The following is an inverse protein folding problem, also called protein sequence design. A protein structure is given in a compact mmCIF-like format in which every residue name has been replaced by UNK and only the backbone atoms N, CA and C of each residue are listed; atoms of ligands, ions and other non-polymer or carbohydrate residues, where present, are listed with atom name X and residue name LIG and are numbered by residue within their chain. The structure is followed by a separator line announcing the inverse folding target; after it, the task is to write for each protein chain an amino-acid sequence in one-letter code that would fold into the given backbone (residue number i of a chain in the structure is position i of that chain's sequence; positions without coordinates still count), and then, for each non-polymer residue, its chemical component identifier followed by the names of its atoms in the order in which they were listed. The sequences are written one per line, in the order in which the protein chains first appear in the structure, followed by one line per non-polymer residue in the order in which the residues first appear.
data_IF_439116556248
#
_entry.id   IF_439116556248
#
_cell.length_a   1.000
_cell.length_b   1.000
_cell.length_c   1.000
_cell.angle_alpha   90.00
_cell.angle_beta   90.00
_cell.angle_gamma   90.00
#
_symmetry.space_group_name_H-M   'P 1'
#
loop_
_entity.id
_entity.type
_entity.pdbx_description
1 polymer ?
#
# COMPACT_ATOMS: atom_id res chain seq x y z
N UNK A 1 -16.47 19.29 7.26
CA UNK A 1 -16.16 18.43 5.86
C UNK A 1 -17.13 19.77 5.01
N UNK A 2 -16.05 20.18 3.94
CA UNK A 2 -17.19 21.15 3.32
C UNK A 2 -18.02 20.32 2.51
N UNK A 3 -19.22 20.31 2.00
CA UNK A 3 -19.78 19.55 1.37
C UNK A 3 -19.21 19.81 -0.02
N UNK A 4 -18.65 20.74 -0.57
CA UNK A 4 -18.03 21.54 -1.95
C UNK A 4 -17.24 20.30 -2.64
N UNK A 5 -16.71 19.19 -1.53
CA UNK A 5 -15.95 18.99 -1.84
C UNK A 5 -15.79 17.31 -1.84
N UNK A 6 -16.78 16.88 -1.37
CA UNK A 6 -17.42 15.75 -1.72
C UNK A 6 -18.20 15.50 -2.69
N UNK A 7 -19.27 16.13 -3.15
CA UNK A 7 -20.00 16.49 -4.45
C UNK A 7 -18.61 16.45 -5.72
N UNK A 8 -17.30 16.94 -5.13
CA UNK A 8 -16.37 16.78 -6.15
C UNK A 8 -15.51 15.12 -6.34
N UNK A 9 -15.95 14.52 -5.69
CA UNK A 9 -15.31 12.85 -5.54
C UNK A 9 -15.80 12.47 -6.93
N UNK A 10 -15.09 11.30 -7.20
CA UNK A 10 -15.55 10.44 -8.44
C UNK A 10 -16.50 9.26 -7.97
N UNK A 11 -17.37 9.31 -9.01
CA UNK A 11 -18.43 8.65 -8.44
C UNK A 11 -18.28 6.84 -7.75
N UNK A 12 -17.40 6.40 -8.16
CA UNK A 12 -16.94 4.89 -7.58
C UNK A 12 -16.25 5.37 -6.08
N UNK A 13 -15.71 6.29 -5.41
CA UNK A 13 -15.40 6.79 -4.20
C UNK A 13 -16.47 7.42 -3.65
N UNK A 14 -16.92 8.13 -4.08
CA UNK A 14 -18.84 8.43 -3.33
C UNK A 14 -19.31 7.12 -3.07
N UNK A 15 -19.42 6.18 -3.89
CA UNK A 15 -20.22 5.04 -3.38
C UNK A 15 -19.27 4.02 -2.29
N UNK A 16 -17.94 4.23 -1.97
CA UNK A 16 -17.39 3.68 -0.98
C UNK A 16 -17.36 4.19 0.05
N UNK A 17 -17.46 5.39 0.28
CA UNK A 17 -16.95 6.83 1.13
C UNK A 17 -18.95 7.11 1.82
N UNK A 18 -19.64 7.35 1.32
CA UNK A 18 -20.74 8.22 1.64
C UNK A 18 -21.94 6.96 2.42
N UNK A 19 -21.55 5.65 2.01
CA UNK A 19 -22.89 4.24 2.52
C UNK A 19 -22.39 3.62 3.13
N UNK A 20 -22.83 2.87 3.82
CA UNK A 20 -22.64 2.10 5.06
C UNK A 20 -22.27 1.23 4.45
N UNK A 21 -21.95 0.43 4.62
CA UNK A 21 -21.10 -1.11 4.78
C UNK A 21 -21.81 -2.06 5.02
N UNK A 22 -22.15 -3.08 4.22
CA UNK A 22 -23.05 -4.19 4.17
C UNK A 22 -22.48 -5.37 5.88
N UNK A 23 -21.66 -4.84 6.00
CA UNK A 23 -20.88 -5.18 7.64
C UNK A 23 -20.84 -4.57 8.53
N UNK A 24 -21.98 -3.44 8.33
CA UNK A 24 -21.78 -2.53 9.44
C UNK A 24 -22.81 -2.70 10.76
N UNK A 25 -22.58 -2.92 11.92
CA UNK A 25 -23.09 -3.99 13.12
C UNK A 25 -24.42 -2.82 13.53
N UNK A 26 -24.93 -2.13 13.02
CA UNK A 26 -26.36 -0.84 13.25
C UNK A 26 -26.55 -1.28 11.70
N UNK A 27 -26.31 -0.76 10.57
CA UNK A 27 -26.76 -0.75 9.56
C UNK A 27 -27.00 -1.59 8.32
N UNK A 28 -25.37 -2.89 8.86
CA UNK A 28 -25.25 -4.11 7.73
C UNK A 28 -26.72 -4.85 7.25
N UNK A 29 -27.69 -5.20 8.55
CA UNK A 29 -28.51 -5.87 7.92
C UNK A 29 -29.17 -5.25 7.20
N UNK A 30 -30.38 -4.17 7.99
CA UNK A 30 -31.05 -3.77 6.26
C UNK A 30 -30.42 -3.39 5.07
N UNK A 31 -28.94 -3.19 5.29
CA UNK A 31 -28.27 -2.80 4.08
C UNK A 31 -28.28 -4.18 2.78
N UNK A 32 -28.01 -5.10 3.93
CA UNK A 32 -28.02 -6.66 2.92
C UNK A 32 -29.41 -6.65 2.33
N UNK A 33 -30.58 -6.86 3.14
CA UNK A 33 -31.67 -7.24 2.42
C UNK A 33 -32.06 -6.08 1.38
N UNK A 34 -32.22 -4.73 1.73
CA UNK A 34 -32.46 -3.47 0.76
C UNK A 34 -31.41 -3.88 -0.38
N UNK A 35 -30.24 -3.86 -0.57
CA UNK A 35 -29.72 -4.72 -1.85
C UNK A 35 -29.95 -5.86 -2.42
N UNK A 36 -30.24 -6.95 -1.64
CA UNK A 36 -30.85 -7.87 -2.50
C UNK A 36 -31.66 -7.64 -3.20
N UNK A 37 -32.96 -6.97 -2.69
CA UNK A 37 -34.24 -6.09 -2.83
C UNK A 37 -33.99 -5.91 -4.38
N UNK A 38 -32.72 -4.65 -4.47
CA UNK A 38 -32.75 -3.90 -5.58
C UNK A 38 -32.12 -4.83 -6.36
N UNK A 39 -30.86 -5.84 -5.99
CA UNK A 39 -30.38 -6.49 -7.84
C UNK A 39 -32.17 -7.72 -7.95
N UNK A 40 -32.51 -8.24 -7.38
CA UNK A 40 -33.73 -8.73 -7.69
C UNK A 40 -34.32 -7.86 -8.96
N UNK A 41 -35.09 -6.97 -8.05
CA UNK A 41 -35.76 -6.12 -9.26
C UNK A 41 -35.26 -5.76 -10.13
N UNK A 42 -33.86 -4.90 -10.25
CA UNK A 42 -33.03 -4.39 -11.19
C UNK A 42 -32.79 -5.28 -12.34
N UNK A 43 -32.32 -6.29 -12.00
CA UNK A 43 -31.81 -7.85 -12.99
C UNK A 43 -32.94 -8.68 -13.77
N UNK A 44 -33.97 -8.52 -12.70
CA UNK A 44 -35.20 -9.70 -13.33
C UNK A 44 -35.15 -11.02 -12.89
N UNK A 45 -34.57 -11.49 -11.53
CA UNK A 45 -34.02 -12.49 -11.13
C UNK A 45 -34.58 -13.54 -10.63
N UNK A 46 -34.50 -14.75 -11.55
CA UNK A 46 -35.02 -15.86 -11.63
C UNK A 46 -35.04 -16.89 -10.45
N UNK A 47 -35.80 -17.22 -9.28
CA UNK A 47 -35.82 -18.59 -8.95
C UNK A 47 -36.33 -19.64 -8.96
N UNK A 48 -35.40 -20.84 -9.27
CA UNK A 48 -36.64 -21.88 -9.91
C UNK A 48 -37.47 -22.33 -8.39
N UNK A 49 -38.46 -22.87 -8.42
CA UNK A 49 -39.40 -23.82 -7.51
C UNK A 49 -38.40 -24.81 -7.11
N UNK A 50 -37.78 -25.39 -5.91
CA UNK A 50 -37.22 -26.50 -5.70
C UNK A 50 -38.29 -27.65 -5.62
N UNK A 51 -38.35 -28.59 -6.73
CA UNK A 51 -39.24 -29.57 -7.02
C UNK A 51 -38.98 -30.25 -5.59
N UNK A 52 -40.33 -31.29 -5.54
CA UNK A 52 -40.13 -31.76 -4.05
C UNK A 52 -40.44 -31.37 -3.03
N UNK A 53 -40.68 -30.11 -2.84
CA UNK A 53 -40.75 -29.48 -1.32
C UNK A 53 -42.58 -28.94 -1.62
N UNK A 54 -43.54 -29.63 -1.05
CA UNK A 54 -44.88 -29.25 -0.62
C UNK A 54 -44.67 -27.96 0.30
N UNK A 55 -45.23 -26.59 -0.33
CA UNK A 55 -44.95 -25.66 0.31
C UNK A 55 -46.45 -25.59 1.05
N UNK A 56 -46.52 -26.60 1.70
CA UNK A 56 -47.57 -26.43 3.02
C UNK A 56 -47.63 -25.42 3.78
N UNK A 57 -46.59 -24.91 4.17
CA UNK A 57 -46.64 -23.45 5.21
C UNK A 57 -45.24 -22.69 4.19
N UNK A 58 -44.63 -22.34 3.12
CA UNK A 58 -44.11 -21.60 2.44
C UNK A 58 -42.80 -20.94 2.22
N UNK A 59 -41.72 -21.63 2.45
CA UNK A 59 -40.74 -20.68 2.67
C UNK A 59 -40.63 -20.14 0.61
N UNK A 60 -40.30 -19.12 0.64
CA UNK A 60 -40.51 -18.19 -0.54
C UNK A 60 -39.07 -18.06 -1.13
N UNK A 61 -39.22 -18.53 -2.64
CA UNK A 61 -37.57 -19.03 -3.04
C UNK A 61 -36.98 -17.49 -3.02
N UNK A 62 -37.73 -16.76 -2.91
CA UNK A 62 -37.10 -15.31 -3.06
C UNK A 62 -36.36 -14.90 -1.59
N UNK A 63 -36.83 -15.45 -0.31
CA UNK A 63 -36.62 -14.76 0.74
C UNK A 63 -35.34 -15.84 0.86
N UNK A 64 -35.53 -16.96 0.67
CA UNK A 64 -34.24 -17.74 0.52
C UNK A 64 -32.74 -17.18 0.19
N UNK A 65 -33.15 -16.72 -0.82
CA UNK A 65 -32.10 -16.05 -1.67
C UNK A 65 -31.29 -14.81 -1.21
N UNK A 66 -32.51 -13.89 -0.88
CA UNK A 66 -32.44 -13.18 0.00
C UNK A 66 -31.42 -13.18 1.44
N UNK A 67 -31.76 -14.15 1.96
CA UNK A 67 -31.10 -15.12 3.16
C UNK A 67 -29.47 -15.37 2.81
N UNK A 68 -29.59 -16.18 1.63
CA UNK A 68 -28.04 -16.77 1.73
C UNK A 68 -27.11 -15.86 1.02
N UNK A 69 -27.93 -14.98 0.49
CA UNK A 69 -27.07 -13.52 -0.30
C UNK A 69 -26.56 -12.53 0.55
N UNK A 70 -27.11 -12.58 1.83
CA UNK A 70 -27.13 -11.85 2.83
C UNK A 70 -26.05 -12.26 3.67
N UNK A 71 -26.19 -13.70 3.82
CA UNK A 71 -25.13 -14.40 4.65
C UNK A 71 -24.05 -14.42 4.15
N UNK A 72 -23.93 -14.38 2.89
CA UNK A 72 -22.58 -14.31 1.87
C UNK A 72 -21.90 -13.02 2.04
N UNK A 73 -22.69 -11.74 1.93
CA UNK A 73 -22.12 -10.78 2.16
C UNK A 73 -21.59 -10.43 3.52
N UNK A 74 -21.99 -11.06 4.57
CA UNK A 74 -21.61 -10.59 5.72
C UNK A 74 -20.27 -11.41 5.80
N UNK A 75 -19.80 -12.44 5.61
CA UNK A 75 -18.48 -13.44 5.40
C UNK A 75 -17.62 -12.67 4.31
N UNK A 76 -18.21 -11.98 2.80
CA UNK A 76 -17.29 -11.76 2.14
C UNK A 76 -16.22 -11.23 2.62
N UNK A 77 -14.76 -11.35 1.62
CA UNK A 77 -13.49 -10.91 2.61
C UNK A 77 -13.23 -9.37 2.67
N UNK A 78 -13.56 -8.53 1.63
CA UNK A 78 -13.46 -6.91 1.56
C UNK A 78 -14.77 -5.84 2.21
N UNK A 79 -14.17 -5.07 2.19
CA UNK A 79 -15.17 -3.62 2.33
C UNK A 79 -16.10 -3.12 1.61
N UNK A 80 -17.01 -3.34 1.22
CA UNK A 80 -18.26 -3.35 0.71
C UNK A 80 -19.40 -2.53 0.77
N UNK A 81 -19.59 -1.41 -0.29
CA UNK A 81 -20.85 -0.85 0.34
C UNK A 81 -22.16 -1.32 -0.33
N UNK A 82 -23.77 -0.65 -0.33
CA UNK A 82 -24.92 -1.46 -1.34
C UNK A 82 -24.58 -1.11 -2.43
N UNK A 83 -24.25 0.21 -2.40
CA UNK A 83 -23.93 0.71 -3.65
C UNK A 83 -22.90 0.49 -4.62
N UNK A 84 -21.66 -0.16 -4.04
CA UNK A 84 -20.46 -0.37 -4.77
C UNK A 84 -21.18 -2.18 -5.49
N UNK A 85 -22.16 -2.53 -4.71
CA UNK A 85 -21.92 -4.19 -5.44
C UNK A 85 -23.50 -3.99 -6.02
N UNK A 86 -24.28 -2.82 -6.19
CA UNK A 86 -24.85 -2.27 -6.97
C UNK A 86 -24.19 -2.00 -8.76
N UNK A 87 -23.44 -1.36 -8.13
CA UNK A 87 -22.21 -0.87 -9.94
C UNK A 87 -21.78 -2.43 -9.98
N UNK A 88 -21.14 -2.84 -9.27
CA UNK A 88 -20.45 -4.42 -9.88
C UNK A 88 -21.34 -5.46 -10.34
N UNK A 89 -22.67 -5.32 -10.03
CA UNK A 89 -23.82 -6.21 -10.87
C UNK A 89 -24.18 -5.48 -12.44
N UNK A 90 -24.14 -4.02 -12.21
CA UNK A 90 -24.54 -3.09 -13.33
C UNK A 90 -22.86 -3.31 -14.27
N UNK A 91 -21.72 -3.40 -14.04
CA UNK A 91 -20.76 -3.60 -14.56
C UNK A 91 -20.75 -5.00 -14.90
N UNK A 92 -20.68 -5.59 -14.16
CA UNK A 92 -20.99 -7.12 -14.90
C UNK A 92 -21.76 -7.42 -16.32
N UNK A 93 -23.47 -6.78 -15.96
CA UNK A 93 -24.36 -7.14 -16.79
C UNK A 93 -23.85 -6.29 -17.95
N UNK A 94 -22.87 -4.89 -18.48
CA UNK A 94 -22.43 -4.61 -19.43
C UNK A 94 -20.70 -5.32 -19.87
N UNK A 95 -21.10 -6.20 -19.44
CA UNK A 95 -19.56 -6.88 -19.53
C UNK A 95 -18.17 -6.08 -19.60
N UNK A 96 -18.55 -5.29 -18.18
CA UNK A 96 -16.86 -4.58 -17.92
C UNK A 96 -15.98 -5.18 -17.38
N UNK A 97 -16.85 -6.26 -16.19
CA UNK A 97 -15.99 -7.05 -15.59
C UNK A 97 -15.47 -7.92 -15.85
N UNK A 98 -14.12 -8.46 -15.71
CA UNK A 98 -13.23 -9.50 -16.03
C UNK A 98 -12.43 -10.14 -14.74
N UNK A 99 -12.76 -11.52 -15.28
CA UNK A 99 -12.01 -12.60 -14.10
C UNK A 99 -10.77 -12.22 -14.05
N UNK A 100 -9.93 -12.90 -13.10
CA UNK A 100 -8.41 -13.57 -13.19
C UNK A 100 -7.81 -13.74 -14.36
N UNK A 101 -8.38 -14.57 -15.10
CA UNK A 101 -7.69 -15.07 -16.48
C UNK A 101 -7.88 -13.88 -17.19
N UNK A 102 -8.51 -12.78 -17.27
CA UNK A 102 -8.77 -11.56 -18.07
C UNK A 102 -10.60 -11.77 -19.47
N UNK A 103 -11.07 -13.07 -18.36
CA UNK A 103 -12.22 -13.33 -19.40
C UNK A 103 -13.34 -12.34 -18.65
N UNK A 104 -14.13 -12.21 -19.90
CA UNK A 104 -15.20 -11.03 -19.55
C UNK A 104 -16.67 -12.42 -18.52
N UNK A 105 -16.69 -11.88 -17.14
CA UNK A 105 -17.77 -12.48 -16.31
C UNK A 105 -19.32 -12.40 -17.12
N UNK A 106 -19.57 -13.60 -17.25
CA UNK A 106 -20.65 -14.06 -17.90
C UNK A 106 -22.02 -14.00 -16.49
N UNK A 107 -22.76 -13.11 -16.66
CA UNK A 107 -23.95 -12.53 -16.28
C UNK A 107 -25.32 -13.12 -16.33
N UNK A 108 -25.94 -14.57 -15.09
CA UNK A 108 -26.89 -14.72 -15.36
C UNK A 108 -27.83 -13.92 -14.56
N UNK A 109 -28.92 -14.27 -14.69
CA UNK A 109 -30.12 -13.48 -14.07
C UNK A 109 -30.58 -14.23 -12.73
N UNK A 110 -29.71 -14.73 -12.12
CA UNK A 110 -29.58 -15.72 -10.66
C UNK A 110 -28.85 -14.55 -9.48
N UNK A 111 -29.32 -14.79 -8.10
CA UNK A 111 -28.37 -14.50 -6.77
C UNK A 111 -27.65 -16.01 -6.57
N UNK A 112 -26.71 -16.11 -7.49
CA UNK A 112 -26.11 -17.12 -6.59
C UNK A 112 -24.89 -17.11 -5.89
N UNK A 113 -24.35 -17.47 -5.04
CA UNK A 113 -23.10 -17.03 -4.26
C UNK A 113 -21.78 -17.17 -4.87
N UNK A 114 -21.99 -17.77 -5.85
CA UNK A 114 -21.19 -18.26 -6.54
C UNK A 114 -20.51 -17.26 -7.80
N UNK A 115 -21.56 -16.88 -8.39
CA UNK A 115 -21.83 -15.75 -9.43
C UNK A 115 -21.20 -14.27 -8.61
N UNK A 116 -21.63 -14.41 -7.65
CA UNK A 116 -21.75 -12.98 -6.89
C UNK A 116 -20.19 -12.56 -6.09
N UNK A 117 -19.85 -14.01 -5.54
CA UNK A 117 -17.65 -14.08 -5.10
C UNK A 117 -17.44 -13.61 -7.04
N UNK A 118 -17.53 -14.28 -8.14
CA UNK A 118 -17.20 -13.32 -9.09
C UNK A 118 -16.98 -12.14 -9.56
N UNK A 119 -18.34 -11.76 -9.36
CA UNK A 119 -18.84 -10.11 -9.67
C UNK A 119 -18.05 -9.49 -8.65
N UNK A 120 -18.06 -9.83 -7.32
CA UNK A 120 -17.69 -8.44 -6.48
C UNK A 120 -15.90 -8.98 -6.55
N UNK A 121 -15.33 -10.25 -6.65
CA UNK A 121 -13.72 -9.98 -6.71
C UNK A 121 -13.35 -9.03 -7.83
N UNK A 122 -13.99 -9.62 -9.53
CA UNK A 122 -13.58 -8.57 -10.20
C UNK A 122 -13.98 -7.10 -9.77
N UNK A 123 -14.83 -6.47 -9.29
CA UNK A 123 -15.12 -5.15 -9.00
C UNK A 123 -14.03 -4.83 -8.24
N UNK A 124 -13.30 -5.41 -7.68
CA UNK A 124 -12.67 -4.88 -6.53
C UNK A 124 -11.38 -4.78 -6.86
N UNK A 125 -11.04 -6.05 -7.88
CA UNK A 125 -9.98 -5.39 -8.78
C UNK A 125 -10.10 -4.33 -9.75
N UNK A 126 -10.62 -4.49 -10.64
CA UNK A 126 -11.04 -2.86 -11.24
C UNK A 126 -11.13 -1.93 -10.16
N UNK A 127 -11.35 -1.92 -9.50
CA UNK A 127 -11.24 -0.36 -7.88
C UNK A 127 -9.69 -0.45 -8.24
N UNK A 128 -8.86 -1.26 -8.05
CA UNK A 128 -7.24 -1.15 -7.92
C UNK A 128 -7.07 -0.78 -9.40
N UNK A 129 -7.19 -1.45 -10.17
CA UNK A 129 -6.37 -0.38 -11.48
C UNK A 129 -6.98 0.80 -12.19
N UNK A 130 -8.33 1.39 -11.11
CA UNK A 130 -8.79 2.73 -11.72
C UNK A 130 -8.15 3.81 -11.30
N UNK A 131 -7.31 4.56 -12.32
CA UNK A 131 -6.79 5.75 -11.94
C UNK A 131 -7.91 6.85 -11.39
N UNK A 132 -8.88 6.16 -11.41
CA UNK A 132 -10.06 7.78 -10.82
C UNK A 132 -10.36 7.43 -9.39
N UNK A 133 -10.33 6.40 -8.78
CA UNK A 133 -10.26 5.52 -7.89
C UNK A 133 -9.11 5.90 -6.74
N UNK A 134 -7.87 5.41 -7.34
CA UNK A 134 -6.19 5.72 -6.70
C UNK A 134 -6.50 7.46 -6.56
N UNK A 135 -7.02 8.73 -7.79
CA UNK A 135 -6.64 9.74 -7.34
C UNK A 135 -7.33 10.46 -6.45
N UNK A 136 -8.96 9.81 -6.49
CA UNK A 136 -9.94 10.17 -5.76
C UNK A 136 -9.79 10.31 -3.81
N UNK A 137 -8.68 8.99 -4.06
CA UNK A 137 -8.32 8.33 -2.34
C UNK A 137 -7.33 9.33 -1.82
N UNK A 138 -6.38 9.32 -2.79
CA UNK A 138 -5.24 10.06 -2.79
C UNK A 138 -5.68 11.58 -2.09
N UNK A 139 -7.21 12.47 -3.26
CA UNK A 139 -7.53 13.72 -2.26
C UNK A 139 -7.92 13.45 -1.31
N UNK A 140 -9.12 12.68 -0.99
CA UNK A 140 -9.57 11.77 0.30
C UNK A 140 -8.56 12.08 1.32
N UNK A 141 -7.39 11.63 1.20
CA UNK A 141 -5.96 11.19 2.56
C UNK A 141 -5.59 12.61 2.84
N UNK A 142 -5.29 13.12 2.06
CA UNK A 142 -4.87 14.88 1.69
C UNK A 142 -5.81 15.58 3.01
N UNK A 143 -7.73 14.87 2.60
CA UNK A 143 -7.66 16.28 3.32
C UNK A 143 -8.30 15.61 4.66
N UNK A 144 -8.55 14.58 4.97
CA UNK A 144 -8.19 14.11 6.46
C UNK A 144 -6.60 14.62 7.20
N UNK A 145 -5.92 13.79 6.66
CA UNK A 145 -4.78 14.42 6.66
C UNK A 145 -3.71 15.48 5.80
N UNK A 146 -4.21 16.56 6.09
CA UNK A 146 -3.36 17.80 5.30
C UNK A 146 -1.86 17.61 5.97
N UNK A 147 -1.09 17.22 4.84
CA UNK A 147 0.38 17.48 4.77
C UNK A 147 0.83 18.87 5.72
N UNK A 148 1.35 18.96 6.45
CA UNK A 148 1.34 20.29 7.16
C UNK A 148 2.50 21.27 6.12
N UNK A 149 2.20 22.08 4.97
CA UNK A 149 3.42 22.36 4.18
C UNK A 149 4.13 23.67 4.99
N UNK A 150 5.31 23.10 4.92
CA UNK A 150 5.79 23.88 5.82
C UNK A 150 6.73 25.21 5.25
N UNK A 151 6.69 25.87 5.86
CA UNK A 151 6.89 27.39 5.19
C UNK A 151 8.21 27.56 5.14
N UNK A 152 8.64 28.06 3.43
CA UNK A 152 9.77 28.31 3.24
C UNK A 152 10.76 29.04 4.04
N UNK A 153 10.79 29.45 5.08
CA UNK A 153 10.93 29.71 6.41
C UNK A 153 11.95 28.38 7.44
N UNK A 154 10.15 28.10 7.77
CA UNK A 154 10.26 26.67 8.49
C UNK A 154 11.46 26.00 8.15
N UNK A 155 11.69 25.43 6.49
CA UNK A 155 11.84 24.37 6.14
C UNK A 155 13.49 24.98 5.67
N UNK A 156 13.84 26.31 5.67
CA UNK A 156 15.47 26.92 5.96
C UNK A 156 16.00 26.68 7.52
N UNK A 157 14.91 27.01 8.36
CA UNK A 157 15.46 27.06 9.62
C UNK A 157 15.50 25.14 10.06
N UNK A 158 14.89 24.76 10.16
CA UNK A 158 15.29 23.22 10.37
C UNK A 158 16.40 22.80 9.31
N UNK A 159 16.56 23.29 8.20
CA UNK A 159 18.00 22.75 7.52
C UNK A 159 19.38 23.40 8.36
N UNK A 160 19.14 24.60 8.82
CA UNK A 160 19.79 24.92 9.75
C UNK A 160 20.23 24.36 10.81
N UNK A 161 19.40 23.67 11.47
CA UNK A 161 19.48 22.75 12.43
C UNK A 161 19.89 21.64 12.44
N UNK A 162 19.70 20.98 11.24
CA UNK A 162 20.10 19.92 10.93
C UNK A 162 21.44 20.02 10.82
N UNK A 163 21.93 20.86 9.56
CA UNK A 163 23.36 21.52 9.68
C UNK A 163 24.16 21.47 10.79
N UNK A 164 23.86 22.21 11.61
CA UNK A 164 24.43 22.32 13.13
C UNK A 164 24.40 21.51 13.70
N UNK A 165 23.49 20.28 13.97
CA UNK A 165 23.71 19.14 14.53
C UNK A 165 24.26 17.77 13.83
N UNK A 166 24.94 18.16 12.69
CA UNK A 166 25.82 17.34 12.21
C UNK A 166 27.20 18.05 11.79
N UNK A 167 27.56 19.23 12.11
CA UNK A 167 28.50 19.90 12.33
C UNK A 167 29.60 19.39 13.45
N UNK A 168 28.30 19.77 14.52
CA UNK A 168 28.48 19.16 16.20
C UNK A 168 29.36 18.05 16.37
N UNK A 169 28.14 16.71 15.96
CA UNK A 169 28.44 15.24 15.58
C UNK A 169 29.96 15.42 14.87
N UNK A 170 30.14 15.84 13.90
CA UNK A 170 31.77 15.47 13.36
C UNK A 170 32.55 15.85 14.35
N UNK A 171 32.57 17.10 14.91
CA UNK A 171 33.48 17.87 15.91
C UNK A 171 33.75 17.07 17.05
N UNK A 172 32.46 16.39 17.93
CA UNK A 172 32.88 15.32 18.23
C UNK A 172 33.02 14.31 18.38
N UNK A 173 33.16 13.79 16.69
CA UNK A 173 33.49 12.04 16.35
C UNK A 173 32.20 11.61 16.89
N UNK A 174 31.09 11.93 17.08
CA UNK A 174 29.55 11.55 16.97
C UNK A 174 29.15 10.42 15.61
N UNK A 175 28.63 9.75 15.32
CA UNK A 175 27.78 9.38 14.52
C UNK A 175 26.71 9.94 14.26
N UNK A 176 26.40 10.32 12.94
CA UNK A 176 25.32 11.00 12.48
C UNK A 176 24.46 10.11 11.50
N UNK A 177 23.09 10.06 11.91
CA UNK A 177 22.06 9.33 11.62
C UNK A 177 21.24 10.08 10.25
N UNK A 178 21.79 11.18 10.43
CA UNK A 178 20.65 12.44 8.89
C UNK A 178 21.68 12.79 8.52
N UNK A 179 23.01 12.21 7.93
CA UNK A 179 24.31 13.41 7.32
C UNK A 179 23.53 13.31 5.91
N UNK A 180 22.77 12.28 5.86
CA UNK A 180 21.85 11.93 3.98
C UNK A 180 21.27 13.55 3.11
N UNK A 181 20.76 13.68 4.44
CA UNK A 181 19.88 14.86 3.80
C UNK A 181 20.77 15.71 3.90
N UNK A 182 21.75 16.31 3.51
CA UNK A 182 23.22 16.82 2.90
C UNK A 182 23.64 16.14 1.82
N UNK A 183 23.05 15.02 1.41
CA UNK A 183 24.58 14.25 0.06
C UNK A 183 24.44 15.79 -1.26
N UNK A 184 22.76 15.60 -1.78
CA UNK A 184 23.05 16.36 -2.77
C UNK A 184 23.70 18.33 -2.62
N UNK A 185 24.09 18.64 -1.23
CA UNK A 185 24.54 19.60 -1.63
C UNK A 185 25.93 19.44 -0.92
N UNK A 186 26.28 18.11 -0.97
CA UNK A 186 27.88 18.15 -1.05
C UNK A 186 28.11 17.56 -2.75
N UNK A 187 27.70 17.06 -3.65
CA UNK A 187 27.76 17.10 -4.57
C UNK A 187 27.96 18.36 -5.31
N UNK A 188 26.36 19.15 -5.00
CA UNK A 188 27.02 20.50 -5.84
C UNK A 188 28.02 21.10 -5.30
N UNK A 189 28.55 21.56 -3.94
CA UNK A 189 29.99 21.75 -3.53
C UNK A 189 31.16 20.92 -4.44
N UNK A 190 31.44 19.78 -5.35
CA UNK A 190 32.09 19.07 -5.91
C UNK A 190 32.55 17.81 -5.23
N UNK A 191 32.22 17.66 -3.75
CA UNK A 191 32.52 16.48 -3.02
C UNK A 191 31.60 15.31 -3.54
N UNK A 192 32.61 14.12 -3.34
CA UNK A 192 32.41 12.62 -3.75
C UNK A 192 32.06 12.39 -4.99
N UNK A 193 32.75 13.31 -6.00
CA UNK A 193 33.05 13.08 -7.46
C UNK A 193 33.42 11.65 -7.65
N UNK A 194 34.70 11.18 -7.04
CA UNK A 194 35.04 9.83 -7.22
C UNK A 194 34.16 9.03 -6.98
N UNK A 195 33.55 8.84 -6.10
CA UNK A 195 32.29 8.29 -5.54
C UNK A 195 31.07 7.51 -6.88
N UNK A 196 30.96 8.82 -7.34
CA UNK A 196 29.82 9.06 -8.39
C UNK A 196 30.10 8.48 -9.47
N UNK A 197 31.25 8.62 -9.89
CA UNK A 197 31.81 8.50 -11.09
C UNK A 197 32.11 6.89 -11.38
N UNK A 198 31.95 6.46 -10.70
CA UNK A 198 32.67 4.49 -10.15
C UNK A 198 31.40 3.35 -10.44
N UNK A 199 30.20 3.32 -10.88
CA UNK A 199 29.48 2.08 -10.59
C UNK A 199 29.82 1.13 -9.78
N UNK A 200 30.58 0.83 -10.07
CA UNK A 200 31.40 -0.83 -9.44
C UNK A 200 31.85 -0.75 -7.78
N UNK A 201 32.50 0.53 -7.89
CA UNK A 201 32.36 0.99 -6.17
C UNK A 201 31.49 1.28 -5.50
N UNK A 202 30.64 1.76 -6.04
CA UNK A 202 29.32 1.94 -5.42
C UNK A 202 28.82 0.53 -5.24
N UNK A 203 28.46 -0.72 -6.13
CA UNK A 203 27.72 -1.54 -5.77
C UNK A 203 28.35 -2.27 -4.62
N UNK A 204 29.77 -2.66 -4.87
CA UNK A 204 30.62 -2.73 -3.77
C UNK A 204 30.73 -2.42 -2.42
N UNK A 205 30.63 -0.95 -2.18
CA UNK A 205 30.37 -0.31 -1.10
C UNK A 205 28.81 -0.56 -0.62
N UNK A 206 27.92 -0.28 -1.39
CA UNK A 206 26.26 -1.14 -0.90
C UNK A 206 26.09 -2.17 -0.54
N UNK A 207 26.65 -3.22 -1.12
CA UNK A 207 27.04 -4.72 -0.88
C UNK A 207 27.37 -5.09 0.15
N UNK A 208 28.56 -3.93 0.60
CA UNK A 208 29.16 -4.36 1.83
C UNK A 208 28.58 -3.37 3.00
N UNK A 209 27.73 -2.88 3.27
CA UNK A 209 27.02 -1.75 3.85
C UNK A 209 25.65 -2.86 4.23
N UNK A 210 24.51 -3.59 3.44
CA UNK A 210 24.08 -4.12 3.40
C UNK A 210 24.40 -5.90 4.30
N UNK A 211 25.80 -6.19 3.95
CA UNK A 211 26.08 -7.69 4.75
C UNK A 211 26.05 -6.91 6.43
N UNK A 212 26.77 -5.78 6.59
CA UNK A 212 26.94 -5.39 7.83
C UNK A 212 25.42 -4.97 8.52
N UNK A 213 24.50 -4.65 7.55
CA UNK A 213 23.26 -4.60 8.32
C UNK A 213 22.50 -6.12 8.87
N UNK A 214 22.92 -6.63 8.09
CA UNK A 214 22.28 -7.72 7.94
C UNK A 214 22.48 -8.88 9.29
N UNK A 215 24.12 -8.44 9.15
CA UNK A 215 24.50 -9.24 10.95
C UNK A 215 24.00 -8.42 11.67
N UNK A 216 23.94 -7.20 11.99
CA UNK A 216 23.21 -6.56 12.76
C UNK A 216 22.21 -7.34 13.64
N UNK A 217 21.19 -7.16 12.51
CA UNK A 217 19.66 -7.77 12.60
C UNK A 217 19.53 -8.72 12.93
N UNK A 218 20.82 -9.98 12.59
CA UNK A 218 20.97 -11.58 12.89
C UNK A 218 21.08 -11.51 14.58
N UNK A 219 22.10 -10.23 15.09
CA UNK A 219 22.05 -10.44 16.21
C UNK A 219 21.18 -10.01 17.35
N UNK A 220 20.02 -9.51 16.84
CA UNK A 220 19.07 -9.05 17.64
C UNK A 220 18.15 -10.63 17.96
N UNK A 221 17.15 -9.89 19.19
CA UNK A 221 16.23 -11.41 19.64
C UNK A 221 15.16 -11.52 18.89
N UNK A 222 14.94 -10.17 18.31
CA UNK A 222 13.69 -9.57 17.71
C UNK A 222 14.10 -8.41 16.63
N UNK A 223 14.18 -8.82 15.32
CA UNK A 223 14.09 -7.42 14.50
C UNK A 223 12.37 -6.54 14.42
N UNK A 224 12.16 -5.94 14.06
CA UNK A 224 11.46 -4.93 13.64
C UNK A 224 11.44 -4.37 12.42
N UNK A 225 12.48 -4.53 11.64
CA UNK A 225 12.72 -4.45 10.12
C UNK A 225 12.49 -5.65 8.90
N UNK A 226 12.96 -7.04 9.71
CA UNK A 226 12.73 -8.53 9.02
C UNK A 226 12.56 -9.47 10.36
N UNK A 227 11.71 -10.29 9.47
CA UNK A 227 11.16 -11.49 10.18
C UNK A 227 12.12 -12.43 10.23
N UNK A 228 12.22 -13.67 11.17
CA UNK A 228 13.36 -14.63 10.81
C UNK A 228 13.79 -15.68 9.20
N UNK A 229 12.63 -15.44 8.92
CA UNK A 229 12.88 -16.39 7.15
C UNK A 229 13.47 -15.00 6.20
N UNK A 230 13.35 -13.95 6.12
CA UNK A 230 13.93 -12.97 5.75
C UNK A 230 15.12 -12.58 5.94
N UNK A 231 15.38 -12.51 7.50
CA UNK A 231 17.15 -12.99 7.45
C UNK A 231 17.88 -13.91 7.15
N UNK A 232 17.19 -15.29 7.55
CA UNK A 232 17.83 -16.65 7.40
C UNK A 232 18.41 -16.22 5.79
N UNK A 233 16.98 -16.48 4.69
CA UNK A 233 17.21 -16.45 3.16
C UNK A 233 18.81 -15.65 2.66
N UNK A 234 18.28 -13.95 3.36
CA UNK A 234 18.89 -12.96 3.03
C UNK A 234 20.20 -13.35 3.09
N UNK A 235 20.71 -14.06 4.54
CA UNK A 235 22.28 -14.57 4.80
C UNK A 235 22.57 -15.59 4.00
N UNK A 236 22.07 -16.35 3.67
CA UNK A 236 21.94 -17.41 2.08
C UNK A 236 22.57 -16.98 1.38
N UNK A 237 21.74 -16.00 0.64
CA UNK A 237 22.43 -14.92 -0.72
C UNK A 237 23.76 -14.02 -0.31
N UNK A 238 23.98 -13.70 0.43
CA UNK A 238 25.35 -12.59 0.62
C UNK A 238 26.39 -13.99 1.23
N UNK A 239 26.05 -15.34 1.63
CA UNK A 239 27.36 -16.58 1.63
C UNK A 239 27.93 -16.88 0.46
N UNK A 240 26.85 -17.59 -0.35
CA UNK A 240 26.81 -17.94 -1.44
C UNK A 240 26.74 -17.67 -2.53
N UNK A 241 27.62 -16.53 -3.92
CA UNK A 241 27.95 -16.61 -4.64
C UNK A 241 26.57 -17.06 -5.53
N UNK A 242 26.23 -18.23 -5.83
CA UNK A 242 25.29 -19.01 -6.72
C UNK A 242 23.79 -18.86 -6.00
N UNK A 243 23.82 -18.93 -5.10
CA UNK A 243 22.56 -18.95 -4.53
C UNK A 243 21.39 -18.02 -5.08
N UNK A 244 20.48 -18.29 -5.77
CA UNK A 244 19.71 -17.00 -6.45
C UNK A 244 18.31 -16.84 -5.08
N UNK A 245 18.19 -15.41 -5.03
CA UNK A 245 17.53 -14.28 -4.35
C UNK A 245 16.12 -15.31 -4.07
N UNK A 246 15.25 -15.79 -3.43
CA UNK A 246 14.38 -16.44 -3.06
C UNK A 246 13.28 -15.27 -3.58
N UNK A 247 12.48 -15.96 -4.71
CA UNK A 247 11.06 -14.69 -4.73
C UNK A 247 9.92 -14.06 -3.71
N UNK A 248 10.19 -14.26 -2.67
CA UNK A 248 9.20 -14.09 -1.63
C UNK A 248 10.06 -13.37 -0.27
N UNK A 249 11.49 -13.17 -1.22
CA UNK A 249 12.65 -11.72 -0.17
C UNK A 249 12.58 -10.88 -0.66
N UNK A 250 12.38 -10.52 -2.09
CA UNK A 250 12.54 -9.79 -2.67
C UNK A 250 12.06 -8.41 -2.12
N UNK A 251 10.89 -8.36 -1.52
CA UNK A 251 10.97 -6.89 -0.67
C UNK A 251 11.83 -6.64 0.68
N UNK A 252 12.39 -7.50 0.66
CA UNK A 252 12.98 -7.51 2.03
C UNK A 252 14.50 -7.20 1.92
N UNK A 253 14.94 -7.61 0.26
CA UNK A 253 16.22 -7.42 -0.22
C UNK A 253 16.26 -5.93 -0.66
N UNK A 254 14.99 -5.36 -1.06
CA UNK A 254 14.71 -4.21 -2.33
C UNK A 254 14.70 -3.15 -0.51
N UNK A 255 14.51 -2.96 0.33
CA UNK A 255 13.95 -3.00 1.82
C UNK A 255 15.63 -2.48 2.20
N UNK A 256 16.62 -3.54 2.27
CA UNK A 256 17.63 -3.58 2.46
C UNK A 256 18.55 -3.27 1.95
N UNK A 257 18.20 -3.11 0.44
CA UNK A 257 19.17 -2.33 0.02
C UNK A 257 18.96 -0.66 0.08
N UNK A 258 17.88 -0.58 0.34
CA UNK A 258 17.71 1.00 0.66
C UNK A 258 18.10 1.58 1.72
N UNK A 259 18.31 0.94 3.07
CA UNK A 259 18.60 1.13 4.16
C UNK A 259 20.65 0.81 4.27
N UNK A 260 20.82 0.41 3.31
CA UNK A 260 22.07 0.50 2.79
C UNK A 260 22.85 1.40 2.18
N UNK A 261 21.96 1.95 1.33
CA UNK A 261 22.44 3.23 0.15
C UNK A 261 22.13 4.32 1.05
N UNK A 262 20.84 4.42 2.52
CA UNK A 262 21.16 5.78 2.66
C UNK A 262 22.07 5.75 4.05
N UNK A 263 23.14 4.69 4.29
CA UNK A 263 23.70 4.70 5.70
C UNK A 263 25.36 4.81 4.48
N UNK A 264 24.99 4.22 3.62
CA UNK A 264 26.51 4.72 2.52
C UNK A 264 26.37 5.80 2.62
N UNK A 265 24.78 6.77 2.10
CA UNK A 265 25.10 8.35 1.85
C UNK A 265 25.40 9.12 3.35
N UNK A 266 25.18 8.59 4.30
CA UNK A 266 25.75 9.08 6.17
C UNK A 266 26.77 9.19 5.91
N UNK A 267 27.56 7.98 5.87
CA UNK A 267 28.98 7.84 6.42
C UNK A 267 29.47 8.76 5.03
N UNK A 268 29.43 8.95 3.67
CA UNK A 268 29.95 9.38 2.67
C UNK A 268 29.98 11.07 3.00
N UNK A 269 29.19 11.79 3.51
CA UNK A 269 28.83 12.89 4.02
C UNK A 269 29.51 13.20 5.17
N UNK A 270 29.16 12.52 6.06
CA UNK A 270 29.87 12.19 7.43
C UNK A 270 31.80 12.49 7.43
N UNK A 271 32.23 11.66 6.64
CA UNK A 271 33.69 11.55 6.18
C UNK A 271 34.44 13.26 5.31
N UNK A 272 33.11 13.64 4.42
CA UNK A 272 33.15 15.06 3.54
C UNK A 272 33.73 16.19 4.62
N UNK A 273 32.59 15.92 5.65
CA UNK A 273 32.15 17.31 6.01
C UNK A 273 33.41 17.47 7.37
N UNK A 274 34.07 16.02 7.87
CA UNK A 274 35.04 15.90 8.90
C UNK A 274 36.44 15.82 8.42
N UNK A 275 36.48 16.19 7.05
CA UNK A 275 37.59 16.33 6.05
C UNK A 275 37.52 17.49 5.78
N UNK A 276 36.73 18.23 5.21
CA UNK A 276 36.59 19.76 5.44
C UNK A 276 36.71 20.69 6.68
N UNK A 277 36.21 19.93 7.60
CA UNK A 277 37.02 20.53 9.36
C UNK A 277 38.57 20.50 9.44
N UNK A 278 38.83 19.23 9.08
CA UNK A 278 40.45 19.49 9.57
C UNK A 278 41.21 20.01 8.64
N UNK A 279 40.42 20.24 7.60
CA UNK A 279 41.35 21.47 6.45
C UNK A 279 41.40 23.12 7.37
N UNK A 280 39.97 23.26 7.24
CA UNK A 280 40.10 24.93 7.84
C UNK A 280 40.79 24.58 9.49
N UNK A 281 40.69 24.12 9.98
CA UNK A 281 41.80 24.24 11.28
C UNK A 281 43.01 24.29 11.51
N UNK A 282 43.34 23.25 9.85
CA UNK A 282 45.08 23.21 9.73
C UNK A 282 45.14 24.63 8.83
N UNK A 283 44.38 25.47 8.52
CA UNK A 283 44.99 26.34 7.95
C UNK A 283 44.65 27.97 8.71
N UNK A 284 43.83 27.89 9.98
CA UNK A 284 43.89 29.27 10.83
C UNK A 284 45.38 28.72 11.96
#
# INVERSE_FOLDING_TARGET
MEKSVISKLPEIVKKEVLYPSVKDKVFGMAEREKISRKLIAAFQMSFPKLEGIVYENGLNPTEVAISEFGAYLRTFPYHITGEEILEAYRMASRGELRDFLGNQIQFFPTLSTAQAGKILMAYQEFKVHSQQHTLGMQKLKRLINPEIERTPEEARAEKRKNWEVLTRAVKENKPCERAFLFYELVLKKGGLRKFVSDPIAQKIVIKKKMFTILQAERMKTKSVMFNQFEIKHLSEYFRDPKEFLHKNVNHAFERLQAMATTLVKNDLVYNWIKKEIKKNEARN
#
